data_IF_859462349433
#
_entry.id   IF_859462349433
#
_cell.length_a   1.000
_cell.length_b   1.000
_cell.length_c   1.000
_cell.angle_alpha   90.00
_cell.angle_beta   90.00
_cell.angle_gamma   90.00
#
_symmetry.space_group_name_H-M   'P 1'
#
loop_
_entity.id
_entity.type
_entity.pdbx_description
1 polymer ?
#
# COMPACT_ATOMS: atom_id res chain seq x y z
N UNK A 1 -10.50 -18.13 -17.61
CA UNK A 1 -9.03 -17.32 -17.82
C UNK A 1 -8.66 -16.73 -16.93
N UNK A 2 -7.74 -16.82 -16.54
CA UNK A 2 -6.68 -16.31 -15.32
C UNK A 2 -6.73 -14.72 -15.22
N UNK A 3 -6.99 -14.11 -14.03
CA UNK A 3 -7.22 -12.61 -14.62
C UNK A 3 -5.60 -12.14 -14.45
N UNK A 4 -5.14 -10.78 -14.68
CA UNK A 4 -3.83 -10.32 -14.78
C UNK A 4 -3.50 -8.86 -14.15
N UNK A 5 -2.71 -8.77 -13.64
CA UNK A 5 -2.34 -7.47 -13.20
C UNK A 5 -1.62 -6.49 -14.51
N UNK A 6 -1.50 -6.09 -15.46
CA UNK A 6 -1.32 -5.76 -16.60
C UNK A 6 0.01 -4.83 -15.81
N UNK A 7 -0.19 -3.40 -15.11
CA UNK A 7 0.57 -2.90 -14.63
C UNK A 7 0.48 -2.40 -12.85
N UNK A 8 1.24 -2.15 -12.51
CA UNK A 8 1.32 -1.00 -10.94
C UNK A 8 1.47 0.26 -11.50
N UNK A 9 0.67 1.92 -11.44
CA UNK A 9 1.31 2.54 -10.87
C UNK A 9 1.17 3.27 -9.58
N UNK A 10 2.06 3.91 -9.06
CA UNK A 10 2.44 4.33 -7.94
C UNK A 10 2.50 6.06 -8.10
N UNK A 11 1.80 6.95 -6.84
CA UNK A 11 2.11 8.48 -6.73
C UNK A 11 2.39 8.37 -5.18
N UNK A 12 3.51 9.50 -4.64
CA UNK A 12 3.43 10.04 -3.65
C UNK A 12 3.57 11.55 -3.32
N UNK A 13 2.66 12.01 -2.15
CA UNK A 13 3.00 13.32 -2.33
C UNK A 13 4.40 14.30 -2.77
N UNK A 14 4.39 15.15 -2.96
CA UNK A 14 5.77 16.20 -3.55
C UNK A 14 6.84 16.13 -2.00
N UNK A 15 6.02 16.29 -0.84
CA UNK A 15 6.91 16.30 0.59
C UNK A 15 7.24 15.68 0.93
N UNK A 16 8.75 15.19 0.93
CA UNK A 16 9.45 14.11 1.78
C UNK A 16 10.08 14.59 2.72
N UNK A 17 10.43 14.43 3.97
CA UNK A 17 10.34 14.05 4.90
C UNK A 17 11.43 13.01 5.72
N UNK A 18 13.03 13.10 6.01
CA UNK A 18 13.61 12.47 6.27
C UNK A 18 12.80 11.77 8.00
N UNK A 19 13.31 10.61 8.09
CA UNK A 19 12.83 10.11 9.58
C UNK A 19 13.51 10.54 11.13
N UNK A 20 14.61 11.03 10.44
CA UNK A 20 15.03 12.00 11.65
C UNK A 20 14.59 13.16 11.94
N UNK A 21 14.35 13.54 11.21
CA UNK A 21 13.70 15.14 11.31
C UNK A 21 12.28 15.71 12.00
N UNK A 22 11.78 14.02 10.97
CA UNK A 22 9.94 14.15 12.07
C UNK A 22 10.01 13.62 13.45
N UNK A 23 11.00 12.69 13.87
CA UNK A 23 12.20 12.00 14.66
C UNK A 23 11.84 13.42 15.89
N UNK A 24 12.77 13.88 15.49
CA UNK A 24 13.00 15.06 16.50
C UNK A 24 12.18 16.29 16.61
N UNK A 25 11.35 16.43 15.44
CA UNK A 25 9.78 17.02 15.24
C UNK A 25 8.93 17.05 16.79
N UNK A 26 8.88 15.55 16.45
CA UNK A 26 7.59 14.75 17.59
C UNK A 26 8.64 15.32 18.93
N UNK A 27 9.93 15.27 19.02
CA UNK A 27 10.78 15.07 20.21
C UNK A 27 10.72 16.72 21.15
N UNK A 28 10.30 17.25 20.31
CA UNK A 28 10.40 18.74 20.44
C UNK A 28 8.81 19.38 20.91
N UNK A 29 7.68 18.75 20.96
CA UNK A 29 6.91 19.17 21.11
C UNK A 29 6.08 19.51 22.92
N UNK A 30 5.94 20.28 23.18
CA UNK A 30 5.61 21.21 24.63
C UNK A 30 5.60 19.67 25.48
N UNK A 31 4.36 18.65 25.44
CA UNK A 31 3.81 17.89 26.29
C UNK A 31 4.83 16.88 26.34
N UNK A 32 6.10 16.49 25.70
CA UNK A 32 6.89 16.01 26.05
C UNK A 32 7.68 15.68 26.86
N UNK A 33 7.82 14.84 28.16
CA UNK A 33 8.58 15.22 29.12
C UNK A 33 9.86 13.98 28.75
N UNK A 34 11.16 14.09 29.70
CA UNK A 34 12.09 13.32 29.05
C UNK A 34 12.08 11.66 28.63
N UNK A 35 11.09 11.10 29.26
CA UNK A 35 11.08 9.62 29.13
C UNK A 35 10.07 9.61 27.69
N UNK A 36 9.44 10.27 27.52
CA UNK A 36 8.27 10.26 26.35
C UNK A 36 9.37 10.88 24.77
N UNK A 37 10.55 11.68 25.52
CA UNK A 37 11.28 11.91 24.15
C UNK A 37 11.99 10.80 23.71
N UNK A 38 12.41 10.00 24.76
CA UNK A 38 13.91 8.84 24.35
C UNK A 38 13.11 8.07 24.12
N UNK A 39 11.55 7.67 24.27
CA UNK A 39 10.46 6.55 23.73
C UNK A 39 10.59 7.01 21.96
N UNK A 40 10.41 8.16 22.19
CA UNK A 40 10.26 8.53 20.49
C UNK A 40 11.18 8.51 19.89
N UNK A 41 12.57 8.79 20.03
CA UNK A 41 13.70 8.35 19.56
C UNK A 41 13.81 7.12 19.09
N UNK A 42 14.48 6.21 20.25
CA UNK A 42 14.01 5.07 20.18
C UNK A 42 12.94 3.74 19.00
N UNK A 43 11.91 4.60 19.22
CA UNK A 43 10.91 4.17 18.26
C UNK A 43 11.25 4.26 17.02
N UNK A 44 11.47 5.88 16.45
CA UNK A 44 11.50 6.25 15.16
C UNK A 44 12.90 5.41 14.60
N UNK A 45 13.90 5.76 15.56
CA UNK A 45 15.07 5.24 15.07
C UNK A 45 15.09 3.56 14.85
N UNK A 46 14.35 2.24 15.60
CA UNK A 46 13.89 1.21 15.01
C UNK A 46 13.25 0.73 14.10
N UNK A 47 12.38 1.81 13.35
CA UNK A 47 11.45 2.10 12.59
C UNK A 47 12.03 1.60 11.23
N UNK A 48 13.48 1.74 10.85
CA UNK A 48 13.87 1.55 9.83
C UNK A 48 13.55 2.02 8.61
N UNK A 49 13.27 3.15 8.58
CA UNK A 49 12.61 3.81 7.59
C UNK A 49 13.72 5.18 7.52
N UNK A 50 14.08 5.66 6.17
CA UNK A 50 14.70 6.53 6.00
C UNK A 50 14.22 7.59 5.91
N UNK A 51 13.15 7.88 4.54
CA UNK A 51 12.36 9.08 4.13
C UNK A 51 10.52 8.68 4.02
N UNK A 52 9.71 9.29 4.62
CA UNK A 52 8.44 9.09 4.04
C UNK A 52 7.97 10.30 3.40
N UNK A 53 6.79 10.02 2.79
CA UNK A 53 5.99 11.03 1.81
C UNK A 53 5.18 12.09 2.52
N UNK A 54 4.48 13.04 2.57
CA UNK A 54 3.26 13.41 3.24
C UNK A 54 2.79 14.81 2.80
N UNK A 55 1.37 14.88 2.56
CA UNK A 55 0.45 16.21 2.04
C UNK A 55 0.69 16.93 2.69
N UNK A 56 1.25 17.22 3.84
CA UNK A 56 1.23 18.48 4.82
C UNK A 56 2.79 19.11 4.45
N UNK A 57 2.98 19.99 3.40
CA UNK A 57 4.41 20.70 3.49
C UNK A 57 4.66 21.33 4.48
N UNK A 58 3.96 21.43 5.14
CA UNK A 58 4.62 22.68 6.84
C UNK A 58 4.94 21.52 7.76
N UNK A 59 5.32 19.87 6.94
CA UNK A 59 6.21 18.79 7.89
C UNK A 59 7.55 19.08 6.91
N UNK A 60 7.48 19.43 5.99
CA UNK A 60 9.02 19.45 4.95
C UNK A 60 9.78 19.88 5.50
N UNK A 61 11.46 20.74 4.63
CA UNK A 61 12.44 21.42 4.85
C UNK A 61 11.80 23.05 5.18
N UNK A 62 10.94 23.49 4.16
CA UNK A 62 10.57 24.93 4.33
C UNK A 62 9.83 24.92 5.86
N UNK A 63 9.31 24.00 6.47
CA UNK A 63 8.45 24.50 7.67
C UNK A 63 7.28 25.30 7.55
N UNK A 64 6.51 26.07 7.71
CA UNK A 64 5.40 27.34 7.81
C UNK A 64 4.91 26.84 8.71
N UNK A 65 3.82 27.54 8.49
CA UNK A 65 2.49 27.87 9.46
C UNK A 65 0.98 27.30 8.43
N UNK A 66 0.36 26.47 9.10
CA UNK A 66 0.10 25.60 7.95
C UNK A 66 -1.35 25.10 9.29
N UNK A 67 -2.19 23.95 8.62
CA UNK A 67 -3.35 23.32 9.63
C UNK A 67 -2.76 22.62 10.58
N UNK A 68 -1.99 22.05 10.75
CA UNK A 68 -1.40 20.56 11.49
C UNK A 68 -0.29 21.24 11.91
N UNK A 69 0.56 22.11 11.54
CA UNK A 69 1.66 22.97 12.75
C UNK A 69 1.74 24.39 12.36
N UNK A 70 1.65 25.12 13.88
CA UNK A 70 2.02 26.26 13.30
C UNK A 70 3.07 27.32 13.25
N UNK A 71 3.38 28.28 13.40
CA UNK A 71 4.82 29.02 12.75
C UNK A 71 6.15 28.72 13.59
N UNK A 72 5.30 28.25 15.30
CA UNK A 72 6.34 27.99 16.02
C UNK A 72 6.86 26.72 16.00
N UNK A 73 6.27 25.66 14.95
CA UNK A 73 6.69 24.42 14.80
C UNK A 73 6.21 23.34 15.91
N UNK A 74 4.63 24.20 16.68
CA UNK A 74 3.95 23.46 17.50
C UNK A 74 2.79 22.50 16.63
N UNK A 75 2.55 21.12 16.85
CA UNK A 75 1.24 20.44 16.13
C UNK A 75 0.21 20.79 17.01
N UNK A 76 -0.59 21.44 16.00
CA UNK A 76 -1.91 21.37 16.33
C UNK A 76 -2.67 20.00 16.32
N UNK A 77 -4.48 20.35 16.89
CA UNK A 77 -4.75 18.92 17.00
C UNK A 77 -6.07 19.80 16.02
N UNK A 78 -6.44 19.70 14.96
CA UNK A 78 -7.53 19.73 14.47
C UNK A 78 -8.41 18.70 14.24
N UNK A 79 -9.91 19.37 14.28
CA UNK A 79 -10.87 17.78 14.94
C UNK A 79 -11.03 17.24 13.04
N UNK A 80 -11.77 16.05 13.35
CA UNK A 80 -12.12 14.86 12.16
C UNK A 80 -12.64 15.74 11.08
N UNK A 81 -13.89 16.44 10.94
CA UNK A 81 -14.37 17.48 10.25
C UNK A 81 -12.94 18.41 9.05
N UNK A 82 -12.22 18.87 9.62
CA UNK A 82 -11.04 19.51 9.44
C UNK A 82 -10.07 18.89 8.73
N UNK A 83 -9.77 17.53 9.10
CA UNK A 83 -9.10 16.43 8.75
C UNK A 83 -9.62 15.72 7.37
N UNK A 84 -10.83 15.71 7.67
CA UNK A 84 -11.33 15.25 6.09
C UNK A 84 -11.70 15.65 5.04
N UNK A 85 -11.83 17.19 5.24
CA UNK A 85 -12.27 18.46 4.58
C UNK A 85 -10.50 18.39 3.90
N UNK A 86 -9.48 18.07 4.31
CA UNK A 86 -7.97 17.94 3.48
C UNK A 86 -8.23 16.66 2.87
N UNK A 87 -8.90 15.85 3.35
CA UNK A 87 -8.40 14.60 2.75
C UNK A 87 -9.36 14.47 1.29
N UNK A 88 -10.65 15.15 1.70
CA UNK A 88 -11.55 15.48 -0.05
C UNK A 88 -10.55 16.20 -1.18
N UNK A 89 -9.59 17.29 -0.03
CA UNK A 89 -9.30 17.97 -1.39
C UNK A 89 -7.55 17.26 -2.16
N UNK A 90 -7.30 16.34 -1.07
CA UNK A 90 -5.75 16.16 -1.88
C UNK A 90 -5.66 15.12 -2.17
N UNK A 91 -6.85 14.00 -1.77
CA UNK A 91 -6.48 12.52 -2.10
C UNK A 91 -6.80 12.48 -3.80
N UNK A 92 -8.10 12.99 -4.20
CA UNK A 92 -8.20 12.78 -5.44
C UNK A 92 -7.04 12.99 -6.63
N UNK A 93 -6.39 14.47 -6.83
CA UNK A 93 -5.24 14.22 -7.50
C UNK A 93 -4.14 13.04 -7.31
N UNK A 94 -3.81 12.92 -6.29
CA UNK A 94 -3.07 11.57 -5.89
C UNK A 94 -3.59 10.53 -6.32
N UNK A 95 -4.69 10.20 -5.88
CA UNK A 95 -5.35 9.01 -6.84
C UNK A 95 -5.45 8.81 -8.32
N UNK A 96 -5.75 10.16 -9.00
CA UNK A 96 -5.68 10.22 -10.76
C UNK A 96 -3.79 9.78 -10.90
N UNK A 97 -3.32 10.39 -10.13
CA UNK A 97 -1.68 10.37 -10.58
C UNK A 97 -1.26 9.16 -10.70
N UNK A 98 -1.89 8.42 -9.57
CA UNK A 98 -1.25 6.60 -9.70
C UNK A 98 -2.19 6.15 -10.55
N UNK A 99 -3.66 6.25 -11.02
CA UNK A 99 -4.38 5.74 -11.78
C UNK A 99 -3.94 6.10 -13.30
N UNK A 100 -3.13 7.38 -13.62
CA UNK A 100 -2.78 7.25 -14.59
C UNK A 100 -1.83 6.69 -15.20
N UNK A 101 -0.81 7.13 -14.32
CA UNK A 101 0.31 6.07 -14.48
C UNK A 101 0.21 4.43 -14.98
N UNK A 102 -0.53 3.72 -14.00
CA UNK A 102 -1.47 2.36 -14.02
C UNK A 102 -1.70 2.33 -15.51
N UNK A 103 -2.40 3.13 -15.76
CA UNK A 103 -2.96 3.59 -17.47
C UNK A 103 -2.34 3.31 -18.66
N UNK A 104 -1.07 4.17 -18.39
CA UNK A 104 0.04 4.90 -19.29
C UNK A 104 0.76 3.62 -19.65
N UNK A 105 1.39 2.91 -18.30
CA UNK A 105 2.36 1.30 -18.00
C UNK A 105 1.69 0.46 -19.11
N UNK A 106 -0.03 0.28 -18.74
CA UNK A 106 -0.63 -1.01 -19.27
C UNK A 106 -0.83 -0.61 -20.86
N UNK A 107 -0.76 0.65 -21.11
CA UNK A 107 -1.37 0.88 -22.58
C UNK A 107 -2.77 0.97 -22.76
N UNK A 108 -3.18 0.76 -21.82
CA UNK A 108 -5.13 0.71 -21.54
C UNK A 108 -5.60 2.16 -21.77
N UNK A 109 -6.33 2.30 -22.57
CA UNK A 109 -7.13 3.50 -22.60
C UNK A 109 -8.42 3.77 -21.48
N UNK A 110 -8.56 5.03 -20.94
CA UNK A 110 -9.73 5.16 -20.16
C UNK A 110 -10.75 4.81 -20.47
N UNK A 111 -11.12 4.74 -21.46
CA UNK A 111 -12.21 4.70 -22.60
C UNK A 111 -12.63 2.60 -22.04
N UNK A 112 -11.62 2.28 -21.76
CA UNK A 112 -11.99 0.54 -21.67
C UNK A 112 -12.29 0.04 -20.44
N UNK A 113 -11.88 1.01 -19.42
CA UNK A 113 -12.22 0.95 -18.30
C UNK A 113 -13.92 0.46 -17.30
N UNK A 114 -13.95 -0.70 -17.31
CA UNK A 114 -15.52 -1.14 -16.95
C UNK A 114 -15.98 -1.33 -15.42
N UNK A 115 -14.90 -1.29 -14.76
CA UNK A 115 -15.46 -1.46 -13.37
C UNK A 115 -13.76 -0.46 -12.77
N UNK A 116 -14.08 0.27 -11.54
CA UNK A 116 -13.40 1.08 -10.60
C UNK A 116 -13.61 0.24 -9.26
N UNK A 117 -12.61 -0.17 -7.97
CA UNK A 117 -12.34 -0.53 -6.82
C UNK A 117 -11.44 0.52 -5.95
N UNK A 118 -12.10 1.38 -5.78
CA UNK A 118 -10.96 2.36 -4.77
C UNK A 118 -11.05 1.93 -3.26
N UNK A 119 -9.75 1.84 -2.68
CA UNK A 119 -9.54 1.69 -1.28
C UNK A 119 -9.28 2.78 -0.28
N UNK A 120 -9.68 3.11 0.81
CA UNK A 120 -9.08 4.06 1.62
C UNK A 120 -9.75 4.07 2.90
N UNK A 121 -8.60 4.18 4.37
CA UNK A 121 -8.99 3.91 5.49
C UNK A 121 -8.64 5.44 6.27
N UNK A 122 -8.10 6.62 5.79
CA UNK A 122 -7.58 7.74 6.04
C UNK A 122 -8.90 9.05 5.55
N UNK A 123 -9.75 8.94 5.03
CA UNK A 123 -11.39 9.62 5.04
C UNK A 123 -12.07 9.23 4.39
N UNK A 124 -13.01 9.70 4.23
CA UNK A 124 -14.50 9.26 3.71
C UNK A 124 -15.47 10.20 3.30
N UNK A 125 -16.07 10.24 1.86
CA UNK A 125 -17.37 11.38 1.32
C UNK A 125 -18.19 11.20 0.65
N UNK A 126 -19.40 11.30 0.03
CA UNK A 126 -19.85 11.40 -1.08
C UNK A 126 -20.46 12.43 -1.94
N UNK A 127 -20.52 12.36 -3.11
CA UNK A 127 -19.56 11.17 -3.85
C UNK A 127 -18.26 11.11 -3.75
N UNK A 128 -17.95 9.66 -3.78
CA UNK A 128 -16.33 9.06 -3.32
C UNK A 128 -15.66 9.08 -4.10
N UNK A 129 -14.20 8.44 -3.80
CA UNK A 129 -12.85 8.50 -4.42
C UNK A 129 -13.46 7.88 -5.92
N UNK A 130 -14.17 6.58 -5.83
CA UNK A 130 -14.83 6.06 -7.10
C UNK A 130 -15.35 6.71 -8.41
N UNK A 131 -16.39 7.81 -7.52
CA UNK A 131 -16.64 8.89 -8.54
C UNK A 131 -15.38 10.24 -8.87
N UNK A 132 -14.95 10.09 -8.31
CA UNK A 132 -13.48 11.21 -8.95
C UNK A 132 -12.72 10.62 -9.62
N UNK A 133 -12.82 9.36 -9.44
CA UNK A 133 -11.51 8.68 -10.37
C UNK A 133 -12.49 8.87 -11.92
N UNK A 134 -13.45 8.36 -11.81
CA UNK A 134 -14.62 8.10 -12.99
C UNK A 134 -14.42 9.86 -13.71
N UNK A 135 -14.45 10.55 -13.25
CA UNK A 135 -14.51 12.05 -14.05
C UNK A 135 -13.33 12.28 -13.94
N UNK A 136 -12.37 12.25 -13.35
CA UNK A 136 -11.15 13.19 -13.02
C UNK A 136 -10.65 12.53 -14.29
N UNK A 137 -10.08 11.15 -14.54
CA UNK A 137 -9.72 10.19 -15.87
C UNK A 137 -10.45 10.55 -17.09
N UNK A 138 -11.87 10.86 -17.09
CA UNK A 138 -13.05 10.44 -18.29
C UNK A 138 -13.02 9.33 -18.79
N UNK A 139 -13.57 8.19 -17.61
CA UNK A 139 -13.66 6.82 -17.75
C UNK A 139 -15.42 7.00 -18.38
N UNK A 140 -15.90 5.89 -19.03
CA UNK A 140 -17.42 6.01 -19.20
C UNK A 140 -18.56 6.17 -18.58
N UNK A 141 -19.05 6.92 -18.30
CA UNK A 141 -20.54 7.63 -17.31
C UNK A 141 -20.90 6.27 -16.78
N UNK A 142 -21.03 4.95 -17.79
CA UNK A 142 -21.53 3.57 -17.30
C UNK A 142 -20.47 2.22 -16.56
N UNK A 143 -18.93 3.24 -16.11
CA UNK A 143 -18.24 2.08 -14.83
C UNK A 143 -18.49 2.30 -13.93
N UNK A 144 -18.79 0.69 -13.39
CA UNK A 144 -19.09 0.22 -12.25
C UNK A 144 -18.11 1.00 -11.54
N UNK A 145 -18.60 1.31 -9.95
CA UNK A 145 -17.91 1.60 -8.98
C UNK A 145 -18.15 1.25 -7.58
N UNK A 146 -17.08 0.55 -6.84
CA UNK A 146 -16.61 0.60 -5.83
C UNK A 146 -15.67 0.79 -4.59
N UNK A 147 -16.38 0.82 -3.77
CA UNK A 147 -15.44 1.75 -2.20
C UNK A 147 -15.01 0.50 -1.28
N UNK A 148 -13.86 0.53 -1.03
CA UNK A 148 -13.66 -0.39 0.23
C UNK A 148 -13.00 0.30 1.76
N UNK A 149 -14.04 0.76 2.25
CA UNK A 149 -13.52 1.68 3.43
C UNK A 149 -12.48 0.50 4.74
N UNK A 150 -11.95 0.99 5.65
CA UNK A 150 -11.83 0.53 6.81
C UNK A 150 -11.59 -0.68 7.35
N UNK A 151 -10.55 -1.34 6.22
CA UNK A 151 -10.13 -2.96 6.05
C UNK A 151 -8.83 -2.66 6.87
N UNK A 152 -8.49 -1.28 6.32
CA UNK A 152 -6.92 -1.01 7.08
C UNK A 152 -5.99 -1.42 6.01
N UNK A 153 -4.48 -1.77 6.67
CA UNK A 153 -3.60 -2.05 5.37
C UNK A 153 -3.86 -3.27 4.75
N UNK A 154 -4.72 -4.38 4.77
CA UNK A 154 -5.13 -5.68 4.40
C UNK A 154 -5.63 -5.09 2.69
N UNK A 155 -6.30 -4.36 3.15
CA UNK A 155 -7.02 -3.71 2.00
C UNK A 155 -6.69 -3.96 0.68
N UNK A 156 -5.68 -3.77 0.00
CA UNK A 156 -5.67 -3.79 -1.16
C UNK A 156 -5.71 -5.64 -1.73
N UNK A 157 -5.62 -6.34 -0.97
CA UNK A 157 -5.72 -7.55 -1.22
C UNK A 157 -6.97 -8.22 -1.05
N UNK A 158 -8.16 -7.81 -0.73
CA UNK A 158 -10.06 -7.75 -1.23
C UNK A 158 -10.21 -6.62 -2.33
N UNK A 159 -9.83 -5.84 -2.62
CA UNK A 159 -10.07 -5.01 -3.42
C UNK A 159 -9.10 -6.10 -4.80
N UNK A 160 -7.96 -6.36 -4.89
CA UNK A 160 -7.71 -7.27 -5.79
C UNK A 160 -8.56 -8.45 -6.08
N UNK A 161 -9.23 -9.39 -5.04
CA UNK A 161 -9.83 -10.73 -5.56
C UNK A 161 -11.64 -10.06 -5.80
N UNK A 162 -11.40 -8.96 -5.39
CA UNK A 162 -12.81 -8.32 -6.36
C UNK A 162 -12.55 -8.16 -7.41
N UNK A 163 -11.39 -7.64 -7.47
CA UNK A 163 -10.54 -7.35 -9.34
C UNK A 163 -11.26 -8.90 -10.57
N UNK A 164 -10.51 -9.47 -9.83
CA UNK A 164 -10.74 -11.48 -10.03
C UNK A 164 -11.79 -11.73 -10.38
N UNK A 165 -12.88 -11.41 -9.18
CA UNK A 165 -14.16 -12.03 -9.47
C UNK A 165 -14.96 -11.28 -10.64
N UNK A 166 -14.65 -9.95 -10.89
CA UNK A 166 -15.19 -9.29 -12.08
C UNK A 166 -14.98 -9.92 -12.88
N UNK A 167 -13.76 -10.21 -13.65
CA UNK A 167 -12.76 -10.81 -14.60
C UNK A 167 -13.47 -12.21 -14.62
N UNK A 168 -13.73 -12.64 -13.70
CA UNK A 168 -14.23 -14.14 -14.27
C UNK A 168 -15.50 -14.10 -14.09
N UNK A 169 -15.91 -13.06 -14.37
CA UNK A 169 -17.85 -12.75 -14.28
C UNK A 169 -18.02 -12.30 -15.65
N UNK A 170 -17.08 -11.51 -16.12
CA UNK A 170 -17.08 -10.95 -17.46
C UNK A 170 -15.81 -10.81 -17.93
N UNK A 171 -15.97 -11.65 -19.01
CA UNK A 171 -14.09 -12.30 -19.51
C UNK A 171 -13.70 -10.78 -20.48
N UNK A 172 -14.29 -9.78 -20.69
CA UNK A 172 -13.97 -8.45 -21.70
C UNK A 172 -13.75 -7.76 -20.40
N UNK A 173 -13.58 -7.28 -18.64
CA UNK A 173 -13.35 -6.62 -17.94
C UNK A 173 -12.51 -6.32 -17.91
N UNK A 174 -12.28 -4.73 -17.78
CA UNK A 174 -11.05 -4.19 -17.27
C UNK A 174 -11.00 -3.29 -16.13
N UNK A 175 -10.99 -3.80 -14.94
CA UNK A 175 -11.04 -3.01 -13.75
C UNK A 175 -9.62 -2.27 -12.82
N UNK A 176 -10.30 -0.93 -12.79
CA UNK A 176 -9.25 0.25 -12.15
C UNK A 176 -9.17 -0.38 -10.13
N UNK A 177 -8.17 -0.81 -10.04
CA UNK A 177 -7.80 -0.79 -8.05
C UNK A 177 -7.36 0.83 -8.33
N UNK A 178 -7.99 1.27 -7.28
CA UNK A 178 -6.93 2.24 -6.73
C UNK A 178 -6.94 2.36 -5.07
N UNK A 179 -5.88 2.33 -4.63
CA UNK A 179 -5.32 2.16 -2.78
C UNK A 179 -4.87 4.00 -2.78
N UNK A 180 -5.83 4.46 -2.21
CA UNK A 180 -5.18 5.70 -1.65
C UNK A 180 -4.72 6.37 -0.39
N UNK A 181 -4.13 7.12 0.64
CA UNK A 181 -3.80 6.95 2.15
C UNK A 181 -3.19 7.86 2.51
N UNK A 182 -3.73 8.89 3.34
CA UNK A 182 -3.00 10.02 3.58
C UNK A 182 -3.70 10.26 4.84
N UNK A 183 -2.30 9.17 5.58
CA UNK A 183 -2.09 8.78 7.20
C UNK A 183 -1.81 10.44 7.77
N UNK A 184 -0.82 10.94 7.55
CA UNK A 184 -0.46 12.00 8.05
C UNK A 184 -1.39 12.92 8.01
N UNK A 185 -2.84 12.89 7.81
CA UNK A 185 -3.82 13.61 8.16
C UNK A 185 -4.39 13.14 9.49
N UNK A 186 -4.21 11.93 10.19
CA UNK A 186 -4.67 11.72 11.68
C UNK A 186 -2.94 11.84 12.30
N UNK A 187 -2.00 12.83 12.03
CA UNK A 187 -1.32 12.98 12.95
C UNK A 187 -1.41 13.39 14.17
N UNK A 188 -0.91 13.50 15.37
CA UNK A 188 -1.30 14.20 16.77
C UNK A 188 -0.41 14.16 17.60
N UNK A 189 0.39 15.45 18.59
CA UNK A 189 0.58 14.86 19.43
C UNK A 189 0.16 14.28 20.54
N UNK A 190 0.82 13.34 21.31
CA UNK A 190 0.88 12.20 22.12
C UNK A 190 1.35 11.68 22.60
N UNK A 191 1.61 11.42 24.13
CA UNK A 191 2.71 10.46 24.67
C UNK A 191 2.18 9.08 25.15
N UNK A 192 1.25 8.63 24.56
CA UNK A 192 1.02 7.07 24.57
C UNK A 192 1.81 6.81 23.60
N UNK A 193 2.58 4.91 23.89
CA UNK A 193 3.37 4.25 22.89
C UNK A 193 2.82 4.09 21.70
N UNK A 194 1.45 3.63 21.61
CA UNK A 194 0.93 3.46 20.27
C UNK A 194 0.83 4.70 19.31
N UNK A 195 0.32 5.36 19.89
CA UNK A 195 0.24 6.77 18.95
C UNK A 195 1.77 7.32 18.73
N UNK A 196 2.74 6.90 19.58
CA UNK A 196 4.16 7.04 18.96
C UNK A 196 4.37 5.88 17.82
N UNK A 197 4.26 4.92 18.47
CA UNK A 197 4.69 3.71 16.98
C UNK A 197 4.02 4.03 15.66
N UNK A 198 2.88 4.53 15.89
CA UNK A 198 1.58 4.74 14.83
C UNK A 198 2.79 6.07 13.66
N UNK A 199 3.29 7.23 14.53
CA UNK A 199 3.80 8.31 14.45
C UNK A 199 4.83 8.11 13.60
N UNK A 200 5.58 6.82 13.87
CA UNK A 200 6.75 6.47 13.40
C UNK A 200 6.62 5.79 12.30
N UNK A 201 5.51 5.25 11.75
CA UNK A 201 5.58 4.56 10.61
C UNK A 201 4.84 5.39 9.45
N UNK A 202 3.67 5.58 9.97
CA UNK A 202 3.00 6.27 8.81
C UNK A 202 3.04 6.93 8.03
N UNK A 203 3.05 6.77 6.87
CA UNK A 203 3.22 8.13 5.84
C UNK A 203 1.95 7.95 4.59
N UNK A 204 2.04 9.10 3.27
CA UNK A 204 1.13 9.17 2.52
C UNK A 204 1.64 8.77 1.53
N UNK A 205 0.45 7.77 0.68
CA UNK A 205 0.89 7.66 -1.03
C UNK A 205 -0.71 6.78 -1.83
N UNK A 206 0.11 6.69 -2.68
CA UNK A 206 -1.27 6.18 -4.00
C UNK A 206 -0.45 4.82 -5.08
N UNK A 207 -1.31 4.35 -4.82
CA UNK A 207 -1.01 2.92 -6.05
C UNK A 207 -2.38 2.59 -6.67
N UNK A 208 -2.17 2.15 -7.89
CA UNK A 208 -2.81 1.38 -8.57
C UNK A 208 -2.81 0.43 -9.73
N UNK A 209 -3.69 -0.56 -10.06
CA UNK A 209 -3.60 -1.47 -10.81
C UNK A 209 -4.39 -2.04 -12.21
N UNK A 210 -4.26 -2.05 -13.19
CA UNK A 210 -4.75 -1.97 -14.25
C UNK A 210 -5.28 -3.98 -14.49
N UNK A 211 -6.43 -4.30 -14.18
CA UNK A 211 -6.60 -5.86 -13.87
C UNK A 211 -7.48 -6.18 -15.72
N UNK A 212 -6.76 -7.51 -16.57
CA UNK A 212 -8.24 -7.63 -17.21
C UNK A 212 -7.90 -9.53 -16.90
N UNK A 213 -8.63 -10.28 -17.59
CA UNK A 213 -8.39 -11.53 -18.02
C UNK A 213 -8.14 -11.84 -19.56
N UNK A 214 -8.16 -10.92 -19.90
CA UNK A 214 -8.07 -10.44 -21.68
C UNK A 214 -6.43 -9.90 -21.98
N UNK A 215 -5.65 -10.95 -21.24
CA UNK A 215 -4.30 -10.80 -21.35
C UNK A 215 -3.19 -11.68 -22.15
N UNK A 216 -3.45 -12.46 -22.44
CA UNK A 216 -2.66 -13.18 -23.71
C UNK A 216 -1.37 -12.77 -23.46
N UNK A 217 -0.23 -13.04 -23.62
CA UNK A 217 0.47 -12.41 -24.30
C UNK A 217 1.56 -11.29 -23.38
N UNK A 218 0.92 -10.59 -22.61
CA UNK A 218 1.00 -9.78 -21.91
C UNK A 218 1.87 -9.87 -20.70
N UNK A 219 2.96 -9.06 -20.40
CA UNK A 219 3.55 -9.02 -19.00
C UNK A 219 2.47 -8.57 -17.93
N UNK A 220 2.80 -9.21 -16.65
CA UNK A 220 2.30 -8.93 -15.59
C UNK A 220 2.21 -10.00 -14.45
N UNK A 221 1.21 -10.01 -13.56
CA UNK A 221 1.22 -10.64 -12.33
C UNK A 221 0.32 -11.21 -12.46
N UNK A 222 -0.34 -12.65 -12.79
CA UNK A 222 -1.44 -13.05 -12.52
C UNK A 222 -2.32 -13.43 -11.21
N UNK A 223 -3.22 -13.15 -10.87
CA UNK A 223 -3.77 -13.56 -10.06
C UNK A 223 -4.42 -14.96 -9.58
N UNK A 224 -3.66 -15.65 -8.91
CA UNK A 224 -3.94 -17.05 -8.62
C UNK A 224 -5.12 -17.70 -7.67
N UNK A 225 -5.18 -17.29 -6.80
CA UNK A 225 -5.60 -17.42 -5.29
C UNK A 225 -5.45 -16.27 -4.46
N UNK A 226 -6.66 -16.56 -3.23
CA UNK A 226 -6.53 -15.46 -2.47
C UNK A 226 -7.13 -16.23 -1.26
N UNK A 227 -7.03 -15.56 0.11
CA UNK A 227 -7.26 -16.10 1.52
C UNK A 227 -7.52 -15.17 2.69
N UNK A 228 -8.15 -15.30 3.10
CA UNK A 228 -8.45 -14.35 4.83
C UNK A 228 -8.59 -15.10 5.55
N UNK A 229 -7.51 -15.23 6.76
CA UNK A 229 -7.94 -15.87 7.80
C UNK A 229 -8.02 -14.73 8.93
N UNK A 230 -9.09 -14.83 9.91
CA UNK A 230 -9.30 -14.03 11.91
C UNK A 230 -8.00 -14.94 12.26
N UNK A 231 -7.54 -13.82 12.88
CA UNK A 231 -6.57 -14.14 14.22
C UNK A 231 -7.49 -15.07 15.53
N UNK A 232 -7.20 -15.90 15.95
CA UNK A 232 -7.69 -16.17 17.67
C UNK A 232 -7.99 -14.72 18.66
N UNK A 233 -6.95 -14.14 18.38
CA UNK A 233 -7.00 -13.08 19.22
C UNK A 233 -6.14 -12.19 18.40
N UNK A 234 -6.21 -10.82 19.16
CA UNK A 234 -6.06 -8.80 18.31
C UNK A 234 -7.29 -8.07 18.31
N UNK A 235 -8.39 -8.29 18.13
CA UNK A 235 -9.37 -7.49 18.35
C UNK A 235 -9.55 -6.01 18.34
N UNK A 236 -8.92 -5.95 19.71
CA UNK A 236 -8.43 -4.88 20.11
C UNK A 236 -7.40 -4.28 20.24
N UNK A 237 -6.00 -5.04 19.20
CA UNK A 237 -4.69 -4.98 19.47
C UNK A 237 -4.71 -3.97 18.32
N UNK A 238 -5.28 -3.94 17.06
CA UNK A 238 -5.19 -3.34 15.89
C UNK A 238 -6.63 -2.38 15.53
N UNK A 239 -7.32 -1.59 16.05
CA UNK A 239 -8.54 -1.03 15.67
C UNK A 239 -8.05 0.88 15.11
N UNK A 240 -9.06 1.15 14.02
CA UNK A 240 -9.22 1.98 13.40
C UNK A 240 -10.68 3.06 13.76
N UNK A 241 -11.05 3.79 14.53
CA UNK A 241 -12.25 4.31 14.51
C UNK A 241 -11.95 5.57 14.21
N UNK A 242 -13.73 6.75 14.30
CA UNK A 242 -13.68 7.57 13.87
C UNK A 242 -13.83 8.24 15.21
N UNK A 243 -13.22 9.48 15.84
CA UNK A 243 -13.40 10.42 17.02
C UNK A 243 -13.72 11.24 16.40
N UNK A 244 -13.40 11.83 17.21
CA UNK A 244 -13.68 13.52 17.09
C UNK A 244 -12.56 14.92 16.90
N UNK A 245 -11.30 14.08 17.16
CA UNK A 245 -10.13 14.62 16.81
C UNK A 245 -9.13 13.88 15.36
N UNK A 246 -10.01 13.57 15.19
CA UNK A 246 -9.31 12.53 14.03
C UNK A 246 -10.01 10.54 14.21
N UNK A 247 -9.10 10.44 13.32
CA UNK A 247 -9.15 8.74 13.49
C UNK A 247 -8.39 8.05 14.12
N UNK A 248 -9.04 7.60 15.09
CA UNK A 248 -8.18 6.86 16.13
C UNK A 248 -7.62 5.32 15.97
N UNK A 249 -5.97 5.46 15.95
CA UNK A 249 -5.36 4.04 15.90
C UNK A 249 -5.18 3.57 17.44
N UNK A 250 -5.17 2.57 17.59
CA UNK A 250 -5.31 1.50 18.32
C UNK A 250 -3.83 0.26 17.38
N UNK A 251 -2.39 0.43 17.85
CA UNK A 251 -1.75 -0.52 17.39
C UNK A 251 -0.88 -1.26 18.18
N UNK A 252 -1.13 -2.00 18.99
CA UNK A 252 -0.78 -2.59 20.88
C UNK A 252 0.86 -3.04 20.09
N UNK A 253 1.79 -3.04 20.99
CA UNK A 253 3.08 -3.69 21.08
C UNK A 253 2.90 -5.71 20.71
N UNK A 254 1.50 -5.88 21.16
CA UNK A 254 0.98 -7.32 20.98
C UNK A 254 0.69 -7.81 19.33
N UNK A 255 0.42 -7.03 18.34
CA UNK A 255 0.30 -7.11 17.01
C UNK A 255 1.21 -7.96 16.79
N UNK A 256 2.37 -7.67 16.89
CA UNK A 256 3.61 -8.54 16.10
C UNK A 256 3.99 -10.16 16.64
N UNK A 257 3.61 -9.84 17.86
CA UNK A 257 3.67 -11.46 18.95
C UNK A 257 2.44 -12.39 18.33
N UNK A 258 1.08 -11.84 18.27
CA UNK A 258 -0.46 -12.59 17.55
C UNK A 258 0.39 -13.40 16.02
N UNK A 259 0.82 -12.28 15.45
CA UNK A 259 1.00 -12.27 14.01
C UNK A 259 2.52 -13.57 14.20
N UNK A 260 3.29 -13.53 14.96
CA UNK A 260 4.43 -14.39 15.18
C UNK A 260 4.11 -15.79 15.49
N UNK A 261 2.95 -15.67 16.15
CA UNK A 261 2.67 -16.85 16.82
C UNK A 261 1.74 -17.62 15.45
N UNK A 262 0.37 -16.97 14.98
CA UNK A 262 -0.26 -17.66 13.99
C UNK A 262 0.27 -17.66 12.48
N UNK A 263 1.09 -16.92 11.80
CA UNK A 263 1.53 -17.06 10.69
C UNK A 263 1.67 -17.80 9.96
N UNK A 264 2.33 -18.97 10.59
CA UNK A 264 2.37 -19.95 10.07
C UNK A 264 1.05 -21.12 9.72
N UNK A 265 0.71 -21.44 10.82
CA UNK A 265 -0.59 -22.08 10.81
C UNK A 265 -0.98 -21.01 9.20
N UNK A 266 -1.60 -20.39 9.51
CA UNK A 266 -2.51 -19.26 8.05
C UNK A 266 -2.03 -19.36 7.07
N UNK A 267 -0.45 -19.40 6.96
CA UNK A 267 0.56 -19.64 5.13
C UNK A 267 0.23 -20.47 4.93
N UNK A 268 0.73 -21.89 6.12
CA UNK A 268 0.79 -23.23 5.43
C UNK A 268 -1.06 -23.87 5.50
N UNK A 269 -2.07 -23.77 5.47
CA UNK A 269 -2.91 -23.27 5.12
C UNK A 269 -3.65 -23.04 4.25
N UNK A 270 -3.29 -21.54 3.52
CA UNK A 270 -3.26 -20.94 2.41
C UNK A 270 -2.50 -21.37 1.28
N UNK A 271 -1.43 -21.92 1.79
CA UNK A 271 -0.21 -22.15 0.82
C UNK A 271 -0.57 -23.76 0.09
N UNK A 272 -1.77 -24.82 0.90
CA UNK A 272 -1.78 -25.95 0.58
C UNK A 272 -0.54 -26.85 -0.03
N UNK A 273 0.34 -27.02 0.28
CA UNK A 273 2.21 -26.76 -0.22
C UNK A 273 2.72 -26.38 -1.39
N UNK A 274 2.08 -25.38 -1.75
CA UNK A 274 2.78 -24.63 -2.99
C UNK A 274 4.08 -23.65 -2.23
N UNK A 275 4.96 -23.69 -2.73
CA UNK A 275 6.49 -23.20 -2.69
C UNK A 275 6.79 -21.94 -3.14
N UNK A 276 6.44 -20.99 -2.72
CA UNK A 276 6.67 -19.54 -3.27
C UNK A 276 7.98 -19.08 -3.47
N UNK A 277 8.87 -18.47 -4.51
CA UNK A 277 9.59 -18.02 -4.44
C UNK A 277 10.12 -16.92 -4.39
N UNK A 278 9.44 -15.82 -4.00
CA UNK A 278 9.35 -14.45 -4.09
C UNK A 278 8.10 -14.15 -2.86
N UNK A 279 8.20 -12.99 -2.28
CA UNK A 279 7.25 -12.36 -0.93
C UNK A 279 6.62 -11.19 -1.28
N UNK A 280 5.90 -10.57 -1.27
CA UNK A 280 5.22 -9.45 -1.05
C UNK A 280 4.71 -9.14 0.16
N UNK A 281 5.29 -9.07 1.39
CA UNK A 281 4.83 -8.81 2.86
C UNK A 281 4.98 -7.13 2.74
N UNK A 282 3.40 -7.16 3.38
CA UNK A 282 3.26 -5.81 4.01
C UNK A 282 3.53 -5.20 5.23
N UNK A 283 4.72 -4.42 4.69
CA UNK A 283 5.57 -4.07 6.28
C UNK A 283 4.29 -3.30 7.29
N UNK A 284 3.49 -3.39 8.04
CA UNK A 284 3.30 -2.91 9.37
C UNK A 284 4.37 -2.12 10.00
N UNK A 285 5.06 -2.29 9.87
CA UNK A 285 6.32 -1.54 10.96
C UNK A 285 7.46 -3.04 10.86
N UNK A 286 8.76 -2.46 11.00
CA UNK A 286 9.96 -3.61 10.87
C UNK A 286 9.52 -4.53 11.53
N UNK A 287 8.94 -4.66 12.79
CA UNK A 287 8.72 -5.67 14.10
C UNK A 287 8.15 -6.77 13.14
N UNK A 288 6.83 -6.30 12.32
CA UNK A 288 5.90 -7.04 11.77
C UNK A 288 6.84 -8.14 10.52
N UNK A 289 7.97 -7.67 9.59
CA UNK A 289 8.82 -8.34 8.35
C UNK A 289 9.68 -9.42 9.57
N UNK A 290 10.22 -8.72 10.63
CA UNK A 290 10.99 -9.85 12.06
C UNK A 290 9.95 -11.04 11.83
N UNK A 291 8.89 -10.89 12.55
CA UNK A 291 8.16 -12.31 13.37
C UNK A 291 7.79 -12.56 11.67
N UNK A 292 7.21 -12.07 10.68
CA UNK A 292 7.19 -13.04 9.87
C UNK A 292 8.09 -13.86 9.06
N UNK A 293 9.52 -13.31 8.87
CA UNK A 293 10.60 -13.94 8.57
C UNK A 293 10.71 -15.26 9.56
N UNK A 294 10.70 -14.60 10.64
CA UNK A 294 10.73 -15.67 12.14
C UNK A 294 10.43 -17.15 12.02
N UNK A 295 8.89 -16.52 11.84
CA UNK A 295 7.40 -17.45 12.10
C UNK A 295 7.73 -17.94 10.36
N UNK A 296 8.25 -17.66 9.33
CA UNK A 296 7.86 -18.59 8.41
C UNK A 296 9.08 -19.28 7.58
N UNK A 297 10.57 -19.08 8.62
CA UNK A 297 12.26 -19.24 8.38
C UNK A 297 12.43 -19.01 7.02
N UNK A 298 11.64 -17.65 7.28
CA UNK A 298 12.26 -17.03 5.55
C UNK A 298 13.93 -16.54 5.90
N UNK A 299 15.00 -16.79 4.60
CA UNK A 299 15.76 -16.58 4.47
C UNK A 299 15.41 -14.61 4.00
N UNK A 300 16.75 -13.80 4.83
CA UNK A 300 16.67 -12.64 5.24
C UNK A 300 16.49 -11.67 3.54
N UNK A 301 17.09 -12.48 2.28
CA UNK A 301 16.51 -11.69 1.12
C UNK A 301 15.16 -11.42 0.54
N UNK A 302 14.65 -12.76 1.24
CA UNK A 302 13.27 -12.74 0.33
C UNK A 302 12.24 -11.66 0.62
N UNK A 303 12.67 -10.71 2.08
CA UNK A 303 12.12 -9.85 2.36
C UNK A 303 11.91 -8.43 1.67
N UNK A 304 13.49 -8.64 0.94
CA UNK A 304 14.30 -7.40 0.64
C UNK A 304 13.46 -6.36 0.14
N UNK A 305 12.56 -6.56 -1.18
CA UNK A 305 11.56 -5.69 -1.58
C UNK A 305 10.67 -4.90 -0.34
N UNK A 306 9.76 -5.79 0.37
CA UNK A 306 8.87 -5.32 1.52
C UNK A 306 10.26 -4.35 2.57
N UNK A 307 11.07 -4.54 2.59
CA UNK A 307 12.01 -4.24 3.43
C UNK A 307 12.24 -2.47 2.77
N UNK A 308 12.71 -2.54 1.62
CA UNK A 308 13.23 -1.76 0.70
C UNK A 308 12.02 -0.08 0.50
N UNK A 309 10.58 -0.85 0.29
CA UNK A 309 9.43 -0.38 0.24
C UNK A 309 9.28 0.48 1.79
N UNK A 310 9.78 -0.27 2.61
CA UNK A 310 9.17 0.38 4.02
C UNK A 310 10.34 1.57 4.13
N UNK A 311 11.76 1.06 4.25
CA UNK A 311 12.92 2.29 4.34
C UNK A 311 12.19 3.47 3.46
N UNK A 312 12.15 3.56 1.70
CA UNK A 312 12.01 4.52 1.01
C UNK A 312 10.44 5.43 1.06
N UNK A 313 9.75 4.27 2.11
CA UNK A 313 8.63 5.13 1.76
C UNK A 313 7.31 5.61 2.69
N UNK A 314 8.12 4.20 4.24
CA UNK A 314 7.36 3.97 5.18
C UNK A 314 6.09 3.03 5.32
N UNK A 315 5.02 3.35 6.10
CA UNK A 315 3.94 2.50 6.03
C UNK A 315 2.51 3.45 5.57
N UNK A 316 2.36 3.48 4.22
CA UNK A 316 1.46 3.91 3.36
C UNK A 316 0.18 3.12 2.97
N UNK A 317 -0.27 2.51 4.72
CA UNK A 317 -1.15 1.49 4.51
C UNK A 317 -1.80 0.46 3.10
N UNK A 318 -2.97 0.59 3.01
CA UNK A 318 -3.89 -0.73 1.72
C UNK A 318 -2.78 -0.16 0.43
N UNK A 319 -1.60 1.43 0.26
CA UNK A 319 -1.01 1.36 -1.03
C UNK A 319 -0.04 0.66 -0.59
N UNK A 320 0.88 0.14 0.54
CA UNK A 320 2.07 0.29 0.34
C UNK A 320 2.16 -1.27 0.04
N UNK A 321 1.31 -2.60 0.01
CA UNK A 321 1.96 -3.75 -0.90
C UNK A 321 1.76 -3.68 -2.35
N UNK A 322 0.96 -2.50 -2.69
CA UNK A 322 0.72 -2.51 -4.24
C UNK A 322 2.80 -1.44 -4.57
N UNK A 323 3.05 -1.25 -3.64
CA UNK A 323 4.61 -0.67 -3.91
C UNK A 323 5.05 -1.68 -4.11
N UNK A 324 5.16 -2.93 -3.25
CA UNK A 324 6.12 -4.10 -3.28
C UNK A 324 5.92 -5.08 -4.36
N UNK A 325 4.31 -4.99 -4.55
CA UNK A 325 4.29 -5.90 -5.75
C UNK A 325 4.52 -5.45 -7.25
N UNK A 326 4.75 -3.84 -7.36
CA UNK A 326 5.34 -3.44 -8.54
C UNK A 326 7.09 -3.45 -8.79
N UNK A 327 7.50 -3.49 -7.52
CA UNK A 327 9.07 -4.10 -7.03
C UNK A 327 9.55 -5.20 -7.90
N UNK A 328 8.77 -6.42 -7.18
CA UNK A 328 8.74 -7.70 -7.73
C UNK A 328 8.77 -7.66 -9.19
N UNK A 329 7.09 -6.97 -10.09
CA UNK A 329 6.86 -7.43 -11.34
C UNK A 329 7.98 -6.60 -12.14
N UNK A 330 9.39 -5.69 -11.60
CA UNK A 330 9.97 -5.21 -12.40
C UNK A 330 11.61 -5.58 -12.33
N UNK A 331 11.24 -6.55 -10.93
CA UNK A 331 13.12 -6.98 -10.48
C UNK A 331 12.68 -7.91 -11.48
N UNK A 332 14.20 -8.01 -12.66
CA UNK A 332 14.74 -9.31 -13.54
C UNK A 332 14.90 -10.13 -12.38
N UNK A 333 15.62 -10.32 -11.04
CA UNK A 333 15.92 -11.48 -10.72
C UNK A 333 14.54 -12.72 -10.25
N UNK A 334 13.32 -12.01 -10.18
CA UNK A 334 12.20 -12.67 -10.31
C UNK A 334 11.67 -13.12 -11.38
N UNK A 335 11.71 -13.97 -12.05
CA UNK A 335 11.51 -14.91 -13.05
C UNK A 335 10.31 -15.33 -13.28
N UNK A 336 10.18 -15.81 -15.12
CA UNK A 336 8.62 -16.13 -15.51
C UNK A 336 8.45 -17.32 -14.76
N UNK A 337 6.82 -17.24 -14.36
CA UNK A 337 6.26 -18.18 -13.73
C UNK A 337 6.87 -18.04 -12.65
N UNK A 338 7.48 -17.38 -11.76
CA UNK A 338 8.24 -17.61 -10.28
C UNK A 338 6.68 -16.88 -9.56
N UNK A 339 6.12 -17.68 -8.61
CA UNK A 339 5.50 -17.97 -7.99
C UNK A 339 6.10 -16.65 -6.70
N UNK A 340 4.71 -15.79 -6.64
CA UNK A 340 4.50 -14.73 -5.10
C UNK A 340 3.64 -14.93 -4.16
N UNK A 341 3.90 -15.07 -2.76
CA UNK A 341 3.27 -14.97 -1.71
C UNK A 341 2.85 -13.90 -1.30
N UNK A 342 1.63 -12.90 -1.43
CA UNK A 342 1.53 -11.82 -0.79
C UNK A 342 0.84 -12.16 0.53
N UNK A 343 1.03 -11.08 1.60
CA UNK A 343 0.73 -10.98 2.98
C UNK A 343 0.41 -9.54 3.26
N UNK A 344 -0.93 -9.38 3.98
CA UNK A 344 -0.98 -8.18 4.66
C UNK A 344 -2.24 -8.45 6.23
N UNK A 345 -2.18 -7.59 6.48
CA UNK A 345 -2.08 -7.20 8.41
C UNK A 345 -3.24 -6.06 8.48
N UNK A 346 -4.58 -6.37 8.77
CA UNK A 346 -5.75 -5.73 8.86
C UNK A 346 -6.04 -5.73 10.51
N UNK A 347 -7.28 -4.76 10.81
CA UNK A 347 -7.77 -4.77 12.20
C UNK A 347 -8.43 -5.73 11.99
N UNK A 348 -8.58 -6.68 13.58
CA UNK A 348 -9.44 -7.83 13.95
C UNK A 348 -8.87 -8.84 15.08
N UNK A 349 -7.46 -9.15 14.76
CA UNK A 349 -6.16 -9.01 13.37
C UNK A 349 -7.23 -9.72 12.04
N UNK A 350 -6.86 -9.57 11.30
CA UNK A 350 -6.83 -9.87 9.56
C UNK A 350 -5.63 -10.37 9.33
N UNK A 351 -5.90 -11.40 8.75
CA UNK A 351 -4.49 -11.99 7.56
C UNK A 351 -5.39 -12.10 5.95
N UNK A 352 -4.61 -11.27 5.59
CA UNK A 352 -5.04 -11.38 4.07
C UNK A 352 -3.88 -11.84 3.33
N UNK A 353 -4.06 -12.97 2.32
CA UNK A 353 -3.05 -13.89 2.05
C UNK A 353 -3.72 -14.03 0.14
N UNK A 354 -2.81 -13.32 -0.76
CA UNK A 354 -2.73 -13.99 -1.67
C UNK A 354 -1.39 -14.26 -2.90
N UNK A 355 -1.76 -15.29 -3.76
CA UNK A 355 -0.80 -16.01 -4.73
C UNK A 355 -0.66 -15.25 -6.60
N UNK A 356 0.59 -15.24 -6.30
CA UNK A 356 0.59 -14.55 -7.88
C UNK A 356 1.41 -15.19 -8.43
N UNK A 357 1.58 -15.80 -10.00
CA UNK A 357 2.88 -15.92 -10.62
C UNK A 357 2.67 -14.77 -12.12
N UNK A 358 4.59 -14.43 -12.11
CA UNK A 358 4.95 -13.55 -12.68
C UNK A 358 5.04 -14.03 -14.31
N UNK A 359 4.27 -13.22 -14.91
CA UNK A 359 4.62 -13.28 -16.41
C UNK A 359 5.64 -12.63 -17.16
N UNK A 360 6.61 -12.77 -17.75
CA UNK A 360 7.13 -11.84 -18.88
C UNK A 360 6.81 -11.75 -19.74
N UNK A 361 6.68 -10.65 -20.77
CA UNK A 361 6.71 -10.59 -21.87
C UNK A 361 7.56 -11.85 -22.88
N UNK A 362 6.60 -12.84 -23.75
CA UNK A 362 7.74 -13.54 -24.68
C UNK A 362 8.82 -12.89 -25.24
N UNK A 363 10.16 -12.88 -25.21
CA UNK A 363 10.95 -12.74 -26.03
C UNK A 363 10.75 -13.16 -27.36
N UNK A 364 10.56 -12.02 -28.09
CA UNK A 364 9.99 -12.35 -29.74
C UNK A 364 11.65 -12.34 -29.89
N UNK A 365 12.28 -13.52 -30.55
CA UNK A 365 13.34 -13.25 -31.31
C UNK A 365 13.59 -12.34 -32.13
N UNK A 366 14.67 -11.07 -31.82
CA UNK A 366 14.42 -9.92 -32.68
C UNK A 366 14.77 -10.83 -34.59
N UNK A 367 14.31 -9.71 -35.00
CA UNK A 367 14.60 -10.69 -36.71
C UNK A 367 16.23 -9.94 -37.32
N UNK A 368 16.91 -10.56 -36.82
CA UNK A 368 18.27 -10.65 -36.60
C UNK A 368 18.87 -11.78 -37.97
N UNK A 369 17.92 -12.15 -38.25
CA UNK A 369 17.87 -13.45 -39.63
C UNK A 369 17.88 -12.68 -40.56
N UNK A 370 17.43 -11.48 -40.99
CA UNK A 370 17.31 -10.24 -42.65
C UNK A 370 18.71 -9.82 -42.51
N UNK A 371 20.02 -9.39 -41.93
CA UNK A 371 21.56 -8.76 -41.64
C UNK A 371 22.44 -9.43 -42.70
N UNK A 372 22.27 -11.32 -42.44
CA UNK A 372 23.27 -11.86 -43.28
C UNK A 372 23.13 -12.03 -44.66
N UNK A 373 21.66 -11.95 -45.01
CA UNK A 373 21.84 -12.65 -46.72
C UNK A 373 22.14 -11.20 -47.75
N UNK A 374 22.66 -9.64 -47.18
CA UNK A 374 22.11 -8.92 -48.06
C UNK A 374 24.17 -8.72 -48.38
N UNK A 375 24.99 -9.41 -48.27
CA UNK A 375 26.60 -9.24 -48.02
C UNK A 375 27.04 -10.75 -49.13
N UNK A 376 26.39 -11.18 -49.74
CA UNK A 376 26.69 -11.88 -50.87
C UNK A 376 26.11 -11.84 -51.69
N UNK A 377 26.08 -11.42 -52.89
CA UNK A 377 25.63 -11.24 -54.27
C UNK A 377 26.12 -10.23 -55.15
#
# INVERSE_FOLDING_TARGET
MTARILSIGTATPPTTIAQDRIRDFFAQQPDCDRLTQRLIRATFDAAQIERRHTVLPELGDAGGDGIFVDAQGMLRSPGTALRNAEYIRLAPELSRRAAQAALDEAGVAASRITHVVTVSCTGCFAPGPDFRIVRDLGLAPSTERYHLGFIGCAAAFPALRAAERFCAAQPDAVVLVVCTELCSLHIRPSASPDQIVSSSVFADGSAAAVITADAAERPGLDLERFGTTLTSEGEKDMAWTIGDDGFEMVLTGEVPRIIGREIRGAVDSFLAGDVPTAWAIHPGGRSILDRVQAGLELAPEALHASRAVLRDYGNMSSATVMFILRELLRDDAVQDGATIAGLAFGPGLTVESALFTKRIAPITPAADAERHLAVAG
#
